data_IF_882945004037
#
_entry.id   IF_882945004037
#
_cell.length_a   1.000
_cell.length_b   1.000
_cell.length_c   1.000
_cell.angle_alpha   90.00
_cell.angle_beta   90.00
_cell.angle_gamma   90.00
#
_symmetry.space_group_name_H-M   'P 1'
#
loop_
_entity.id
_entity.type
_entity.pdbx_description
1 polymer ?
2 polymer ?
3 non-polymer ?
4 water ?
#
loop_
_entity_poly.entity_id
_entity_poly.type
_entity_poly.pdbx_seq_one_letter_code
_entity_poly.pdbx_strand_id
2 'polydeoxyribonucleotide' '(DA)(DT)(DG)(DT)(DC)' ?
#
# COMPACT_ATOMS: atom_id res chain seq x y z
N UNK A 2 9.42 13.73 -21.97
CA UNK A 2 10.62 12.99 -21.50
C UNK A 2 10.34 12.36 -20.12
N UNK A 3 9.91 13.15 -19.11
CA UNK A 3 9.43 12.65 -17.79
C UNK A 3 8.32 11.60 -17.98
N UNK A 4 8.46 10.49 -17.27
CA UNK A 4 7.50 9.37 -17.25
C UNK A 4 6.10 9.86 -16.88
N UNK A 5 5.11 9.25 -17.52
CA UNK A 5 3.68 9.40 -17.16
C UNK A 5 3.28 8.17 -16.36
N UNK A 6 2.08 8.21 -15.79
CA UNK A 6 1.48 7.09 -15.04
C UNK A 6 0.98 6.05 -16.05
N UNK A 7 1.13 4.75 -15.72
CA UNK A 7 0.50 3.70 -16.49
C UNK A 7 -1.01 3.77 -16.23
N UNK A 8 -1.78 3.29 -17.18
CA UNK A 8 -3.24 3.11 -17.03
C UNK A 8 -3.56 1.72 -17.49
N UNK A 9 -4.22 0.89 -16.66
CA UNK A 9 -4.53 1.20 -15.25
C UNK A 9 -3.30 1.52 -14.39
N UNK A 10 -3.53 2.25 -13.29
CA UNK A 10 -2.44 2.73 -12.39
C UNK A 10 -2.35 1.83 -11.16
N UNK A 11 -1.34 0.95 -11.09
CA UNK A 11 -1.27 0.03 -9.96
C UNK A 11 -1.12 0.74 -8.62
N UNK A 12 -1.74 0.15 -7.62
CA UNK A 12 -1.61 0.56 -6.19
C UNK A 12 -1.21 -0.71 -5.42
N UNK A 13 -0.45 -0.50 -4.38
CA UNK A 13 0.24 -1.57 -3.63
C UNK A 13 0.07 -1.36 -2.13
N UNK A 14 -0.40 -2.40 -1.49
CA UNK A 14 -0.48 -2.42 -0.01
C UNK A 14 0.32 -3.64 0.50
N UNK A 15 1.37 -3.37 1.25
CA UNK A 15 2.17 -4.45 1.86
C UNK A 15 1.61 -4.82 3.22
N UNK A 16 1.63 -6.13 3.47
CA UNK A 16 1.17 -6.68 4.76
C UNK A 16 1.87 -8.01 5.01
N UNK A 17 2.06 -8.30 6.27
CA UNK A 17 2.61 -9.61 6.69
C UNK A 17 1.62 -10.72 6.32
N UNK A 18 2.12 -11.87 5.86
CA UNK A 18 1.24 -13.04 5.56
C UNK A 18 0.39 -13.44 6.77
N UNK A 19 0.83 -13.16 7.99
CA UNK A 19 0.07 -13.56 9.22
C UNK A 19 -1.21 -12.73 9.32
N UNK A 20 -1.37 -11.67 8.53
CA UNK A 20 -2.63 -10.89 8.52
C UNK A 20 -3.61 -11.35 7.42
N UNK A 21 -3.19 -12.20 6.49
CA UNK A 21 -4.06 -12.55 5.36
C UNK A 21 -5.34 -13.25 5.84
N UNK A 22 -5.29 -14.15 6.82
CA UNK A 22 -6.51 -14.79 7.28
C UNK A 22 -7.49 -13.71 7.74
N UNK A 23 -7.04 -12.74 8.52
CA UNK A 23 -7.95 -11.70 9.02
C UNK A 23 -8.52 -10.87 7.86
N UNK A 24 -7.75 -10.64 6.80
CA UNK A 24 -8.22 -9.85 5.62
C UNK A 24 -9.34 -10.65 4.96
N UNK A 25 -9.12 -11.95 4.80
CA UNK A 25 -10.16 -12.77 4.15
C UNK A 25 -11.36 -12.95 5.09
N UNK A 26 -11.16 -13.10 6.41
CA UNK A 26 -12.29 -13.27 7.35
C UNK A 26 -13.18 -12.02 7.32
N UNK A 27 -12.59 -10.83 7.27
CA UNK A 27 -13.36 -9.57 7.26
C UNK A 27 -13.88 -9.34 5.83
N UNK A 28 -13.22 -9.93 4.86
CA UNK A 28 -13.52 -9.68 3.44
C UNK A 28 -13.00 -8.35 2.94
N UNK A 29 -12.02 -7.79 3.63
CA UNK A 29 -11.57 -6.42 3.31
C UNK A 29 -10.35 -6.05 4.14
N UNK A 30 -9.52 -5.21 3.58
CA UNK A 30 -8.58 -4.42 4.39
C UNK A 30 -9.36 -3.38 5.17
N UNK A 31 -9.05 -3.22 6.46
CA UNK A 31 -9.63 -2.17 7.32
C UNK A 31 -8.56 -1.14 7.66
N UNK A 32 -8.96 0.12 7.66
CA UNK A 32 -8.06 1.19 8.07
C UNK A 32 -7.68 1.02 9.52
N UNK A 33 -6.57 1.57 9.92
CA UNK A 33 -6.05 1.43 11.31
C UNK A 33 -7.14 1.76 12.32
N UNK A 34 -7.88 2.84 12.11
CA UNK A 34 -8.89 3.28 13.11
C UNK A 34 -10.12 2.38 13.09
N UNK A 35 -10.23 1.49 12.13
CA UNK A 35 -11.34 0.49 12.06
C UNK A 35 -10.92 -0.82 12.74
N UNK A 36 -9.84 -0.86 13.50
CA UNK A 36 -9.50 -1.99 14.37
C UNK A 36 -9.43 -3.30 13.61
N UNK A 37 -8.63 -3.40 12.54
CA UNK A 37 -8.42 -4.66 11.85
C UNK A 37 -7.88 -5.72 12.80
N UNK A 38 -8.29 -6.98 12.62
CA UNK A 38 -7.76 -8.08 13.43
C UNK A 38 -6.38 -8.54 12.95
N UNK A 39 -5.47 -7.56 12.95
CA UNK A 39 -4.09 -7.87 12.51
C UNK A 39 -3.38 -8.76 13.53
N UNK A 40 -2.52 -9.64 13.03
CA UNK A 40 -1.63 -10.46 13.88
C UNK A 40 -0.25 -9.83 13.98
N UNK A 41 0.18 -9.08 12.96
CA UNK A 41 1.61 -8.69 12.87
C UNK A 41 1.70 -7.23 12.38
N UNK A 42 2.25 -6.35 13.22
CA UNK A 42 2.52 -4.96 12.80
C UNK A 42 3.93 -4.93 12.23
N UNK A 43 4.09 -4.30 11.08
CA UNK A 43 5.42 -4.11 10.46
C UNK A 43 5.69 -2.61 10.39
N UNK A 44 4.96 -1.78 11.10
CA UNK A 44 5.08 -0.31 11.01
C UNK A 44 6.13 0.20 12.01
N UNK A 45 6.59 1.43 11.79
CA UNK A 45 7.19 2.30 12.83
C UNK A 45 6.10 2.89 13.72
N UNK A 46 6.15 2.60 15.02
CA UNK A 46 5.16 3.22 15.94
C UNK A 46 5.23 4.75 15.90
N UNK A 47 6.44 5.33 15.89
CA UNK A 47 6.57 6.79 16.02
C UNK A 47 6.02 7.49 14.82
N UNK A 48 5.98 6.85 13.63
CA UNK A 48 5.34 7.49 12.44
C UNK A 48 3.86 7.13 12.40
N UNK A 49 3.52 5.95 12.89
CA UNK A 49 2.10 5.58 13.10
C UNK A 49 1.42 6.69 13.93
N UNK A 50 2.09 7.18 14.97
CA UNK A 50 1.49 8.19 15.87
C UNK A 50 1.25 9.50 15.12
N UNK A 51 2.09 9.78 14.13
CA UNK A 51 1.85 10.98 13.27
C UNK A 51 0.61 10.75 12.37
N UNK A 52 0.50 9.57 11.76
CA UNK A 52 -0.69 9.20 10.90
C UNK A 52 -1.95 9.31 11.72
N UNK A 53 -1.86 8.91 12.99
CA UNK A 53 -2.98 8.92 13.93
C UNK A 53 -3.60 10.31 14.07
N UNK A 54 -2.82 11.37 13.87
CA UNK A 54 -3.31 12.73 14.13
C UNK A 54 -3.19 13.63 12.90
N UNK A 55 -2.86 13.04 11.75
CA UNK A 55 -2.65 13.80 10.49
C UNK A 55 -4.00 14.02 9.79
N UNK A 56 -4.52 15.24 9.77
CA UNK A 56 -5.82 15.57 9.13
C UNK A 56 -5.72 15.38 7.62
N UNK A 57 -6.76 14.79 7.04
CA UNK A 57 -6.90 14.70 5.57
C UNK A 57 -7.77 15.86 5.16
N UNK A 58 -7.23 16.80 4.35
CA UNK A 58 -7.92 18.05 4.06
C UNK A 58 -8.85 18.03 2.86
N UNK A 59 -9.10 16.87 2.27
CA UNK A 59 -10.09 16.67 1.20
C UNK A 59 -11.19 15.81 1.76
N UNK A 60 -12.43 16.02 1.32
CA UNK A 60 -13.50 15.11 1.69
C UNK A 60 -13.11 13.67 1.34
N UNK A 61 -13.46 12.64 2.12
CA UNK A 61 -14.33 12.74 3.30
C UNK A 61 -13.66 13.07 4.63
N UNK A 62 -12.44 13.61 4.60
CA UNK A 62 -11.78 14.18 5.78
C UNK A 62 -11.31 13.13 6.75
N UNK A 63 -11.42 13.45 8.03
CA UNK A 63 -10.87 12.57 9.06
C UNK A 63 -9.36 12.69 9.16
N UNK A 64 -8.70 11.59 9.44
CA UNK A 64 -7.21 11.56 9.57
C UNK A 64 -6.68 10.40 8.74
N UNK A 65 -5.37 10.32 8.57
CA UNK A 65 -4.75 9.30 7.72
C UNK A 65 -5.12 7.89 8.20
N UNK A 66 -5.27 7.70 9.52
CA UNK A 66 -5.61 6.40 10.13
C UNK A 66 -7.04 5.99 9.77
N UNK A 67 -7.83 6.87 9.14
CA UNK A 67 -9.18 6.48 8.67
C UNK A 67 -9.10 5.85 7.28
N UNK A 68 -7.94 5.71 6.68
CA UNK A 68 -7.83 5.26 5.26
C UNK A 68 -6.92 4.05 5.20
N UNK A 69 -7.24 3.13 4.31
CA UNK A 69 -6.31 2.02 3.92
C UNK A 69 -5.23 2.58 3.01
N UNK A 70 -3.94 2.45 3.37
CA UNK A 70 -2.87 3.08 2.61
C UNK A 70 -2.31 2.19 1.48
N UNK A 71 -2.08 2.79 0.36
CA UNK A 71 -1.35 2.17 -0.77
C UNK A 71 -0.27 3.12 -1.23
N UNK A 72 0.82 2.55 -1.75
CA UNK A 72 1.77 3.31 -2.54
C UNK A 72 1.53 3.01 -4.04
N UNK A 73 2.17 3.81 -4.88
CA UNK A 73 2.11 3.66 -6.34
C UNK A 73 3.29 2.84 -6.85
N UNK A 74 4.07 2.24 -5.94
CA UNK A 74 5.21 1.37 -6.29
C UNK A 74 5.28 0.24 -5.30
N UNK A 75 5.80 -0.90 -5.73
CA UNK A 75 6.32 -1.92 -4.81
C UNK A 75 7.71 -1.50 -4.37
N UNK A 76 8.38 -2.40 -3.63
CA UNK A 76 9.79 -2.17 -3.24
C UNK A 76 9.88 -0.81 -2.59
N UNK A 77 9.00 -0.54 -1.63
CA UNK A 77 8.92 0.79 -0.98
C UNK A 77 10.11 1.05 -0.06
N UNK A 78 10.32 2.32 0.34
CA UNK A 78 11.28 2.64 1.38
C UNK A 78 10.89 1.94 2.68
N UNK A 79 9.59 1.90 3.00
CA UNK A 79 9.12 1.17 4.20
C UNK A 79 9.60 -0.29 4.14
N UNK A 80 9.44 -0.93 2.98
CA UNK A 80 9.89 -2.35 2.85
C UNK A 80 11.42 -2.45 3.11
N UNK A 81 12.19 -1.44 2.76
CA UNK A 81 13.65 -1.43 3.05
C UNK A 81 13.85 -1.44 4.57
N UNK A 82 13.09 -0.65 5.31
CA UNK A 82 13.25 -0.57 6.78
C UNK A 82 12.96 -1.95 7.34
N UNK A 83 11.94 -2.63 6.83
CA UNK A 83 11.57 -4.03 7.20
C UNK A 83 12.66 -5.04 6.82
N UNK A 84 13.11 -5.03 5.58
CA UNK A 84 14.17 -5.91 5.02
C UNK A 84 15.39 -5.83 5.92
N UNK A 85 15.77 -4.63 6.35
CA UNK A 85 16.99 -4.39 7.14
C UNK A 85 16.79 -4.54 8.66
N UNK A 86 15.62 -4.92 9.13
CA UNK A 86 15.36 -5.20 10.56
C UNK A 86 15.38 -3.96 11.44
N UNK A 87 15.12 -2.79 10.85
CA UNK A 87 15.08 -1.48 11.55
C UNK A 87 13.79 -1.29 12.33
N UNK A 88 12.78 -2.09 11.99
CA UNK A 88 11.43 -2.06 12.59
C UNK A 88 11.51 -2.88 13.90
N UNK A 89 10.54 -2.71 14.78
CA UNK A 89 10.42 -3.63 15.94
C UNK A 89 10.24 -5.05 15.41
N UNK A 90 9.40 -5.23 14.38
CA UNK A 90 9.23 -6.51 13.65
C UNK A 90 10.58 -6.96 13.11
N UNK A 91 10.97 -8.21 13.42
CA UNK A 91 12.32 -8.73 13.09
C UNK A 91 12.24 -9.87 12.07
N UNK A 92 11.07 -10.18 11.54
CA UNK A 92 10.85 -11.29 10.57
C UNK A 92 11.46 -11.06 9.20
N UNK A 93 11.80 -9.84 8.84
CA UNK A 93 12.43 -9.53 7.55
C UNK A 93 11.39 -9.46 6.43
N UNK A 94 11.84 -9.33 5.19
CA UNK A 94 10.92 -9.04 4.05
C UNK A 94 10.25 -10.30 3.53
N UNK A 95 10.82 -11.48 3.78
CA UNK A 95 10.29 -12.63 3.04
C UNK A 95 8.78 -12.90 3.26
N UNK A 96 8.23 -12.77 4.49
CA UNK A 96 6.78 -12.94 4.71
C UNK A 96 5.90 -11.74 4.36
N UNK A 97 6.46 -10.74 3.71
CA UNK A 97 5.67 -9.52 3.38
C UNK A 97 5.07 -9.66 1.99
N UNK A 98 3.75 -9.55 1.88
CA UNK A 98 2.98 -9.67 0.64
C UNK A 98 2.82 -8.26 0.06
N UNK A 99 2.84 -8.16 -1.27
CA UNK A 99 2.32 -6.94 -1.98
C UNK A 99 0.93 -7.24 -2.49
N UNK A 100 -0.11 -6.59 -1.95
CA UNK A 100 -1.49 -6.70 -2.46
C UNK A 100 -1.66 -5.63 -3.51
N UNK A 101 -2.08 -6.04 -4.72
CA UNK A 101 -2.09 -5.10 -5.88
C UNK A 101 -3.51 -4.87 -6.34
N UNK A 102 -3.84 -3.61 -6.60
CA UNK A 102 -5.08 -3.24 -7.27
C UNK A 102 -4.79 -2.08 -8.20
N UNK A 103 -5.81 -1.32 -8.52
CA UNK A 103 -5.59 -0.13 -9.36
C UNK A 103 -6.43 1.03 -8.87
N UNK A 104 -5.97 2.24 -9.13
CA UNK A 104 -6.70 3.46 -8.76
C UNK A 104 -8.06 3.48 -9.44
N UNK A 105 -8.04 3.07 -10.70
CA UNK A 105 -9.23 3.10 -11.56
C UNK A 105 -10.26 2.09 -11.06
N UNK A 106 -9.86 0.92 -10.55
CA UNK A 106 -10.80 -0.08 -9.98
C UNK A 106 -11.53 0.58 -8.82
N UNK A 107 -10.80 1.33 -7.98
CA UNK A 107 -11.43 2.00 -6.82
C UNK A 107 -12.45 3.03 -7.28
N UNK A 108 -12.08 3.85 -8.25
CA UNK A 108 -12.99 4.89 -8.76
C UNK A 108 -14.26 4.24 -9.31
N UNK A 109 -14.09 3.23 -10.15
CA UNK A 109 -15.24 2.58 -10.84
C UNK A 109 -16.14 1.93 -9.81
N UNK A 110 -15.62 1.52 -8.67
CA UNK A 110 -16.43 0.89 -7.61
C UNK A 110 -17.17 1.95 -6.78
N UNK A 111 -16.84 3.24 -6.94
CA UNK A 111 -17.48 4.35 -6.21
C UNK A 111 -17.05 4.41 -4.77
N UNK A 112 -15.85 3.95 -4.45
CA UNK A 112 -15.33 4.08 -3.09
C UNK A 112 -14.65 5.43 -2.92
N UNK A 113 -14.89 6.12 -1.78
CA UNK A 113 -14.21 7.38 -1.48
C UNK A 113 -12.70 7.17 -1.33
N UNK A 114 -11.94 8.02 -1.98
CA UNK A 114 -10.46 7.95 -1.92
C UNK A 114 -9.90 9.36 -1.98
N UNK A 115 -8.64 9.46 -1.57
CA UNK A 115 -7.81 10.66 -1.75
C UNK A 115 -6.44 10.13 -2.12
N UNK A 116 -5.62 10.96 -2.68
CA UNK A 116 -4.22 10.57 -2.86
C UNK A 116 -3.32 11.76 -2.62
N UNK A 117 -2.06 11.49 -2.41
CA UNK A 117 -1.04 12.53 -2.10
C UNK A 117 0.07 12.55 -3.15
N UNK A 118 0.85 13.61 -3.17
CA UNK A 118 2.03 13.67 -4.06
C UNK A 118 3.30 13.25 -3.35
N UNK A 119 3.23 12.91 -2.07
CA UNK A 119 4.42 12.55 -1.27
C UNK A 119 4.04 11.98 0.06
N UNK A 120 5.03 11.48 0.79
CA UNK A 120 4.81 10.89 2.13
C UNK A 120 3.73 11.68 2.87
N UNK A 121 2.66 11.02 3.26
CA UNK A 121 1.44 11.73 3.65
C UNK A 121 1.52 12.46 4.99
N UNK A 122 2.50 12.17 5.85
CA UNK A 122 2.56 12.86 7.16
C UNK A 122 3.27 14.22 7.02
N UNK A 123 3.84 14.51 5.87
CA UNK A 123 4.61 15.77 5.66
C UNK A 123 3.63 16.93 5.55
N UNK A 124 3.88 18.02 6.27
CA UNK A 124 2.91 19.13 6.37
C UNK A 124 2.65 19.75 5.00
N UNK A 125 3.58 19.64 4.06
CA UNK A 125 3.48 20.24 2.70
C UNK A 125 2.99 19.22 1.65
N UNK A 126 2.54 18.04 2.05
CA UNK A 126 1.96 17.06 1.10
C UNK A 126 0.71 17.69 0.53
N UNK A 127 0.50 17.50 -0.78
CA UNK A 127 -0.72 17.89 -1.47
C UNK A 127 -1.65 16.70 -1.56
N UNK A 128 -2.92 16.99 -1.39
CA UNK A 128 -3.98 15.98 -1.41
C UNK A 128 -4.90 16.27 -2.58
N UNK A 129 -5.31 15.19 -3.24
CA UNK A 129 -6.14 15.21 -4.48
C UNK A 129 -7.29 14.22 -4.41
N UNK A 130 -8.36 14.47 -5.16
CA UNK A 130 -9.53 13.59 -5.30
C UNK A 130 -9.75 13.13 -6.73
N UNK A 131 -9.19 13.82 -7.72
CA UNK A 131 -9.55 13.57 -9.15
C UNK A 131 -8.44 12.72 -9.77
N UNK A 132 -8.76 11.65 -10.48
CA UNK A 132 -7.64 10.83 -11.05
C UNK A 132 -6.85 11.59 -12.10
N UNK A 133 -7.41 12.61 -12.74
CA UNK A 133 -6.58 13.39 -13.68
C UNK A 133 -5.38 13.99 -12.96
N UNK A 134 -5.50 14.22 -11.64
CA UNK A 134 -4.40 14.81 -10.87
C UNK A 134 -3.28 13.78 -10.60
N UNK A 135 -3.37 12.54 -11.08
CA UNK A 135 -2.18 11.65 -11.09
C UNK A 135 -1.05 12.31 -11.86
N UNK A 136 -1.36 13.25 -12.78
CA UNK A 136 -0.31 14.02 -13.47
C UNK A 136 0.52 14.87 -12.49
N UNK A 137 0.04 15.16 -11.28
CA UNK A 137 0.77 15.98 -10.29
C UNK A 137 1.90 15.19 -9.60
N UNK A 138 1.93 13.87 -9.75
CA UNK A 138 2.88 13.03 -9.02
C UNK A 138 4.13 12.90 -9.88
N UNK A 139 5.22 12.54 -9.24
CA UNK A 139 6.55 12.41 -9.87
C UNK A 139 6.79 10.94 -10.13
N UNK A 140 6.50 10.50 -11.34
CA UNK A 140 6.53 9.07 -11.68
C UNK A 140 7.99 8.57 -11.76
N UNK A 141 8.94 9.46 -11.99
CA UNK A 141 10.38 9.11 -11.92
C UNK A 141 10.74 8.70 -10.50
N UNK A 142 10.27 9.51 -9.54
CA UNK A 142 10.56 9.31 -8.12
C UNK A 142 9.84 8.04 -7.71
N UNK A 143 8.59 7.87 -8.13
CA UNK A 143 7.80 6.68 -7.70
C UNK A 143 8.48 5.37 -8.17
N UNK A 144 9.06 5.38 -9.36
CA UNK A 144 9.69 4.16 -9.91
C UNK A 144 11.15 3.99 -9.53
N UNK A 145 11.76 4.94 -8.83
CA UNK A 145 13.23 4.95 -8.64
C UNK A 145 13.60 3.78 -7.75
N UNK A 146 14.63 3.04 -8.11
CA UNK A 146 15.12 1.92 -7.27
C UNK A 146 16.08 2.45 -6.19
N UNK A 147 16.77 3.56 -6.44
CA UNK A 147 17.61 4.28 -5.47
C UNK A 147 16.89 5.58 -5.14
N UNK A 148 16.45 5.67 -3.88
CA UNK A 148 15.50 6.72 -3.44
C UNK A 148 16.04 7.41 -2.19
N UNK A 149 17.24 7.08 -1.71
CA UNK A 149 17.67 7.61 -0.39
C UNK A 149 17.88 9.12 -0.53
N UNK A 150 18.24 9.59 -1.72
CA UNK A 150 18.62 10.98 -2.00
C UNK A 150 18.41 11.16 -3.50
N UNK A 151 18.06 12.34 -4.00
CA UNK A 151 17.89 13.55 -3.18
C UNK A 151 16.60 13.66 -2.36
N UNK A 152 16.49 14.56 -1.39
CA UNK A 152 15.32 14.63 -0.50
C UNK A 152 13.95 14.70 -1.18
N UNK A 153 13.79 15.49 -2.22
CA UNK A 153 12.50 15.66 -2.92
C UNK A 153 12.07 14.31 -3.53
N UNK A 154 13.01 13.59 -4.11
CA UNK A 154 12.76 12.29 -4.74
C UNK A 154 12.32 11.33 -3.64
N UNK A 155 13.00 11.37 -2.51
CA UNK A 155 12.69 10.47 -1.35
C UNK A 155 11.25 10.74 -0.90
N UNK A 156 10.85 12.01 -0.79
CA UNK A 156 9.49 12.32 -0.30
C UNK A 156 8.48 11.82 -1.35
N UNK A 157 8.71 12.15 -2.62
CA UNK A 157 7.69 11.94 -3.69
C UNK A 157 7.59 10.47 -4.07
N UNK A 158 8.59 9.65 -3.79
CA UNK A 158 8.46 8.19 -4.03
C UNK A 158 7.30 7.63 -3.20
N UNK A 159 7.00 8.24 -2.07
CA UNK A 159 6.06 7.72 -1.05
C UNK A 159 4.71 8.41 -1.14
N UNK A 160 4.36 8.98 -2.30
CA UNK A 160 2.97 9.35 -2.61
C UNK A 160 2.01 8.21 -2.31
N UNK A 161 0.87 8.49 -1.74
CA UNK A 161 -0.04 7.46 -1.23
C UNK A 161 -1.39 7.56 -1.92
N UNK A 162 -2.01 6.41 -2.07
CA UNK A 162 -3.39 6.28 -2.52
C UNK A 162 -4.17 5.76 -1.33
N UNK A 163 -5.16 6.54 -0.88
CA UNK A 163 -5.84 6.34 0.41
C UNK A 163 -7.33 6.05 0.22
N UNK A 164 -7.78 4.87 0.65
CA UNK A 164 -9.19 4.45 0.49
C UNK A 164 -9.91 4.52 1.85
N UNK A 165 -10.95 5.28 1.90
CA UNK A 165 -11.60 5.59 3.20
C UNK A 165 -12.17 4.33 3.87
N UNK A 166 -11.77 4.05 5.12
CA UNK A 166 -12.29 3.04 6.08
C UNK A 166 -11.99 1.61 5.67
N UNK A 167 -12.31 1.16 4.45
CA UNK A 167 -12.22 -0.28 4.10
C UNK A 167 -11.95 -0.44 2.61
N UNK A 168 -11.26 -1.51 2.26
CA UNK A 168 -10.96 -1.82 0.88
C UNK A 168 -11.42 -3.25 0.63
N UNK A 169 -12.43 -3.47 -0.24
CA UNK A 169 -12.99 -4.82 -0.40
C UNK A 169 -11.95 -5.77 -1.03
N UNK A 170 -11.83 -6.99 -0.50
CA UNK A 170 -10.88 -7.99 -1.02
C UNK A 170 -11.09 -8.25 -2.50
N UNK A 171 -12.34 -8.24 -2.95
CA UNK A 171 -12.75 -8.46 -4.35
C UNK A 171 -11.99 -7.53 -5.31
N UNK A 172 -11.44 -6.40 -4.86
CA UNK A 172 -10.72 -5.47 -5.79
C UNK A 172 -9.23 -5.79 -5.89
N UNK A 173 -8.72 -6.75 -5.13
CA UNK A 173 -7.29 -7.14 -5.25
C UNK A 173 -7.11 -8.03 -6.49
N UNK A 174 -6.19 -7.67 -7.38
CA UNK A 174 -5.96 -8.36 -8.67
C UNK A 174 -4.74 -9.30 -8.61
N UNK A 175 -3.81 -9.08 -7.67
CA UNK A 175 -2.58 -9.88 -7.60
C UNK A 175 -2.05 -9.82 -6.17
N UNK A 176 -1.53 -10.93 -5.71
CA UNK A 176 -0.65 -10.97 -4.53
C UNK A 176 0.75 -11.31 -5.01
N UNK A 177 1.68 -10.40 -4.84
CA UNK A 177 3.09 -10.65 -5.15
C UNK A 177 3.81 -11.07 -3.88
N UNK A 178 4.78 -11.98 -4.02
CA UNK A 178 5.50 -12.61 -2.91
C UNK A 178 6.97 -12.70 -3.28
N UNK A 179 7.82 -12.92 -2.28
CA UNK A 179 9.30 -12.97 -2.42
C UNK A 179 9.74 -14.36 -2.88
N UNK A 180 9.03 -15.39 -2.47
CA UNK A 180 9.57 -16.78 -2.54
C UNK A 180 8.46 -17.78 -2.80
N UNK A 181 8.87 -18.93 -3.32
CA UNK A 181 7.94 -20.05 -3.65
C UNK A 181 7.24 -20.49 -2.36
N UNK A 182 8.00 -20.50 -1.28
CA UNK A 182 7.57 -20.96 0.07
C UNK A 182 6.40 -20.07 0.52
N UNK A 183 6.56 -18.75 0.37
CA UNK A 183 5.47 -17.83 0.80
C UNK A 183 4.30 -17.88 -0.19
N UNK A 184 4.52 -17.97 -1.51
CA UNK A 184 3.45 -18.19 -2.48
C UNK A 184 2.54 -19.33 -2.10
N UNK A 185 3.13 -20.47 -1.78
CA UNK A 185 2.40 -21.69 -1.42
C UNK A 185 1.58 -21.44 -0.15
N UNK A 186 2.16 -20.76 0.83
CA UNK A 186 1.44 -20.49 2.10
C UNK A 186 0.23 -19.56 1.83
N UNK A 187 0.39 -18.58 0.93
CA UNK A 187 -0.77 -17.72 0.50
C UNK A 187 -1.87 -18.57 -0.14
N UNK A 188 -1.54 -19.52 -1.02
CA UNK A 188 -2.62 -20.27 -1.70
C UNK A 188 -3.36 -21.18 -0.69
N UNK A 189 -2.64 -21.70 0.30
CA UNK A 189 -3.25 -22.53 1.38
C UNK A 189 -4.27 -21.68 2.13
N UNK A 190 -3.91 -20.45 2.46
CA UNK A 190 -4.85 -19.53 3.18
C UNK A 190 -6.07 -19.21 2.33
N UNK A 191 -5.82 -18.85 1.07
CA UNK A 191 -6.94 -18.49 0.14
C UNK A 191 -7.93 -19.66 0.06
N UNK A 192 -7.42 -20.88 -0.04
CA UNK A 192 -8.30 -22.08 -0.19
C UNK A 192 -9.15 -22.32 1.08
N UNK A 193 -8.79 -21.73 2.22
CA UNK A 193 -9.64 -21.76 3.42
C UNK A 193 -10.86 -20.84 3.30
N UNK A 194 -10.91 -20.01 2.27
CA UNK A 194 -12.00 -19.05 2.04
C UNK A 194 -12.48 -19.23 0.63
N UNK A 195 -13.21 -20.33 0.35
CA UNK A 195 -13.58 -20.64 -1.03
C UNK A 195 -14.57 -19.67 -1.69
N UNK A 196 -15.22 -18.79 -0.96
CA UNK A 196 -16.18 -17.86 -1.56
C UNK A 196 -15.42 -16.62 -2.01
N UNK A 197 -14.15 -16.49 -1.61
CA UNK A 197 -13.42 -15.22 -1.85
C UNK A 197 -12.74 -15.32 -3.21
N UNK A 198 -12.56 -14.16 -3.85
CA UNK A 198 -11.66 -14.08 -5.01
C UNK A 198 -10.27 -14.61 -4.67
N UNK A 199 -9.68 -15.35 -5.59
CA UNK A 199 -8.34 -15.91 -5.49
C UNK A 199 -7.48 -15.19 -6.52
N UNK A 200 -6.83 -14.09 -6.17
CA UNK A 200 -5.99 -13.39 -7.15
C UNK A 200 -4.76 -14.26 -7.50
N UNK A 201 -4.21 -14.04 -8.68
CA UNK A 201 -2.93 -14.68 -9.08
C UNK A 201 -1.88 -14.36 -8.03
N UNK A 202 -1.10 -15.35 -7.63
CA UNK A 202 0.03 -15.21 -6.70
C UNK A 202 1.29 -15.35 -7.52
N UNK A 203 2.12 -14.34 -7.50
CA UNK A 203 3.25 -14.16 -8.43
C UNK A 203 4.50 -13.94 -7.60
N UNK A 204 5.57 -14.68 -7.89
CA UNK A 204 6.88 -14.43 -7.26
C UNK A 204 7.53 -13.29 -8.03
N UNK A 205 7.81 -12.20 -7.34
CA UNK A 205 8.41 -11.01 -7.98
C UNK A 205 9.55 -10.57 -7.10
N UNK A 206 10.70 -11.23 -7.22
CA UNK A 206 11.83 -10.94 -6.33
C UNK A 206 12.33 -9.52 -6.57
N UNK A 207 12.12 -8.97 -7.76
CA UNK A 207 12.53 -7.59 -8.10
C UNK A 207 11.67 -6.54 -7.38
N UNK A 208 10.56 -6.94 -6.74
CA UNK A 208 9.74 -6.05 -5.85
C UNK A 208 10.31 -6.02 -4.43
N UNK A 209 11.41 -6.72 -4.15
CA UNK A 209 12.04 -6.85 -2.81
C UNK A 209 13.50 -6.41 -2.92
N UNK A 210 14.12 -6.28 -1.75
CA UNK A 210 15.52 -5.87 -1.61
C UNK A 210 16.41 -7.11 -1.68
X LIG C 1 -7.16 -8.32 9.07
X LIG C 1 -5.86 -8.32 9.37
X LIG C 1 -4.97 -7.35 9.21
X LIG C 1 -5.47 -6.31 8.50
X LIG C 1 -6.75 -6.20 8.02
X LIG C 1 -7.62 -7.29 8.28
X LIG C 1 -8.90 -7.30 7.94
X LIG C 1 -6.96 -5.00 7.37
X LIG C 1 -5.81 -4.38 7.51
X LIG C 1 -4.84 -5.16 8.14
X LIG C 1 -2.13 0.57 8.67
X LIG C 1 0.64 -0.25 8.34
X LIG C 1 -3.47 -4.79 8.45
X LIG C 1 -3.18 0.75 7.66
X LIG C 1 0.69 -0.83 9.68
X LIG C 1 4.67 4.12 7.72
X LIG C 1 -2.74 -3.95 7.41
X LIG C 1 -2.31 -4.72 6.34
X LIG C 1 -1.66 1.73 9.48
X LIG C 1 1.15 -1.06 7.20
X LIG C 1 4.26 4.41 9.16
X LIG C 1 5.11 3.96 10.19
X LIG C 1 -1.68 -3.32 8.31
X LIG C 1 -0.67 -4.29 8.57
X LIG C 1 -0.86 0.05 7.88
X LIG C 1 2.88 3.75 9.19
X LIG C 1 2.46 3.55 10.53
X LIG C 1 -2.53 -2.95 9.55
X LIG C 1 -3.55 -3.98 9.62
X LIG C 1 3.10 2.49 8.33
X LIG C 1 3.96 2.94 7.27
X LIG C 1 -3.26 -1.64 9.46
X LIG C 1 -2.36 -0.57 9.69
X LIG C 1 1.97 1.87 7.58
X LIG C 1 1.25 1.25 8.53
#
# INVERSE_FOLDING_TARGET
SMKRTYPEPTPIYHITHIDNLKGILRMGKLLAHNQSPPKQRSIAYAHIQERRNRAKVPQPPGGVLHDYVPFYFCPRSPMLYAIYSGATEYQGGQEPILHLVSSAQAVHKAGLPFVFTDRHGVLSHARFFRQLEELAQLDWEAIQASYWADPPELREKKQAAFLVYKAFPWALIEEIAVYSQRVGEEVLKILKQFPEARRPRVCIRKDWYY
AR6 N1 C2 N3 C4 C5 C6 N6 N7 C8 N9 PA PB C1' O1A O1B C1D C2' O2' O2A O2B C2D O2D C3' O3' O3A C3D O3D C4' O4' C4D O4D C5' O5' C5D O5D
#
